data_IF_003957576315
#
_entry.id   IF_003957576315
#
_cell.length_a   1.000
_cell.length_b   1.000
_cell.length_c   1.000
_cell.angle_alpha   90.00
_cell.angle_beta   90.00
_cell.angle_gamma   90.00
#
_symmetry.space_group_name_H-M   'P 1'
#
loop_
_entity.id
_entity.type
_entity.pdbx_description
1 polymer ?
#
# COMPACT_ATOMS: atom_id res chain seq x y z
N UNK A 1 -28.23 -37.04 -7.01
CA UNK A 1 -27.28 -36.70 -7.89
C UNK A 1 -25.94 -36.79 -7.48
N UNK A 2 -24.88 -37.44 -8.75
CA UNK A 2 -23.68 -37.90 -8.47
C UNK A 2 -22.90 -37.34 -7.27
N UNK A 3 -22.07 -37.70 -6.72
CA UNK A 3 -21.09 -37.14 -5.79
C UNK A 3 -20.04 -36.07 -6.89
N UNK A 4 -19.25 -36.83 -8.20
CA UNK A 4 -19.04 -35.71 -9.04
C UNK A 4 -19.54 -34.67 -9.00
N UNK A 5 -20.79 -34.68 -9.64
CA UNK A 5 -21.51 -33.42 -9.64
C UNK A 5 -21.56 -32.10 -8.79
N UNK A 6 -21.80 -32.94 -7.79
CA UNK A 6 -21.80 -32.18 -6.20
C UNK A 6 -20.76 -31.74 -6.19
N UNK A 7 -19.51 -32.06 -6.26
CA UNK A 7 -18.04 -31.80 -6.04
C UNK A 7 -18.08 -30.90 -7.32
N UNK A 8 -18.36 -30.85 -8.75
CA UNK A 8 -18.23 -30.17 -9.61
C UNK A 8 -18.44 -28.98 -9.37
N UNK A 9 -20.04 -28.84 -9.01
CA UNK A 9 -20.79 -27.53 -8.28
C UNK A 9 -20.00 -27.02 -7.10
N UNK A 10 -19.81 -27.52 -5.85
CA UNK A 10 -18.79 -27.35 -4.42
C UNK A 10 -17.32 -26.21 -5.14
N UNK A 11 -16.81 -26.94 -6.74
CA UNK A 11 -15.54 -26.29 -6.75
C UNK A 11 -15.54 -25.34 -8.14
N UNK A 12 -16.63 -25.27 -8.72
CA UNK A 12 -17.07 -24.41 -8.88
C UNK A 12 -17.21 -22.64 -9.01
N UNK A 13 -16.02 -22.18 -9.59
CA UNK A 13 -15.72 -20.77 -9.08
C UNK A 13 -17.11 -19.69 -9.49
N UNK A 14 -17.95 -19.94 -10.64
CA UNK A 14 -18.98 -19.23 -10.59
C UNK A 14 -20.06 -18.91 -9.27
N UNK A 15 -20.22 -19.43 -8.85
CA UNK A 15 -20.85 -19.63 -7.79
C UNK A 15 -20.07 -19.19 -6.35
N UNK A 16 -18.74 -19.03 -6.19
CA UNK A 16 -17.98 -18.68 -4.60
C UNK A 16 -17.91 -16.79 -4.75
N UNK A 17 -18.28 -16.88 -3.51
CA UNK A 17 -17.84 -14.92 -3.17
C UNK A 17 -16.20 -14.90 -3.08
N UNK A 18 -15.88 -16.40 -3.32
CA UNK A 18 -14.11 -16.07 -3.31
C UNK A 18 -13.17 -17.37 -4.14
N UNK A 19 -12.63 -17.22 -5.07
CA UNK A 19 -12.21 -17.95 -5.61
C UNK A 19 -10.28 -17.81 -6.27
N UNK A 20 -9.66 -18.72 -6.33
CA UNK A 20 -8.06 -18.52 -6.72
C UNK A 20 -8.27 -19.04 -8.39
N UNK A 21 -7.44 -17.83 -8.77
CA UNK A 21 -6.78 -18.19 -10.28
C UNK A 21 -5.34 -18.20 -10.43
N UNK A 22 -4.68 -19.37 -11.30
CA UNK A 22 -3.57 -19.28 -11.07
C UNK A 22 -3.22 -20.71 -12.13
N UNK A 23 -1.95 -21.24 -12.19
CA UNK A 23 -1.49 -22.50 -13.30
C UNK A 23 -1.46 -23.62 -12.15
N UNK A 24 -1.31 -24.51 -13.08
CA UNK A 24 -1.48 -26.40 -12.47
C UNK A 24 -1.84 -26.45 -11.31
N UNK A 25 -1.65 -27.00 -9.75
CA UNK A 25 -2.19 -27.26 -8.60
C UNK A 25 -3.03 -26.16 -8.23
N UNK A 26 -2.87 -25.09 -8.60
CA UNK A 26 -3.14 -23.76 -7.60
C UNK A 26 -4.85 -23.89 -8.06
N UNK A 27 -5.09 -24.26 -9.77
CA UNK A 27 -6.61 -24.75 -9.85
C UNK A 27 -7.49 -25.02 -9.63
N UNK A 28 -6.47 -27.00 -8.61
CA UNK A 28 -7.39 -27.65 -7.43
C UNK A 28 -7.88 -26.91 -6.00
N UNK A 29 -7.21 -25.74 -5.95
CA UNK A 29 -7.76 -25.30 -4.61
C UNK A 29 -8.48 -24.12 -4.25
N UNK A 30 -9.60 -24.14 -3.75
CA UNK A 30 -11.27 -23.88 -3.33
C UNK A 30 -10.94 -23.12 -2.34
N UNK A 31 -10.64 -21.85 -2.28
CA UNK A 31 -11.06 -20.92 -1.18
C UNK A 31 -11.91 -21.29 -0.08
N UNK A 32 -11.52 -21.46 1.27
CA UNK A 32 -12.30 -21.40 2.69
C UNK A 32 -12.39 -20.32 3.09
N UNK A 33 -11.24 -19.70 3.66
CA UNK A 33 -11.26 -18.15 4.41
C UNK A 33 -10.25 -17.66 3.88
N UNK A 34 -10.27 -16.66 3.60
CA UNK A 34 -8.53 -15.71 4.05
C UNK A 34 -8.37 -14.25 4.94
N UNK A 35 -7.56 -13.78 5.35
CA UNK A 35 -7.44 -12.43 5.98
C UNK A 35 -5.97 -12.09 5.15
N UNK A 36 -6.39 -10.75 5.34
CA UNK A 36 -5.12 -9.96 4.73
C UNK A 36 -5.05 -8.76 5.03
N UNK A 37 -3.54 -8.01 4.86
CA UNK A 37 -3.04 -6.42 5.08
C UNK A 37 -2.52 -5.32 3.99
N UNK A 38 -2.76 -4.88 3.57
CA UNK A 38 -2.31 -3.96 3.21
C UNK A 38 -1.91 -2.60 3.21
N UNK A 39 -1.33 -2.11 2.63
CA UNK A 39 -0.69 -0.36 3.11
C UNK A 39 -0.11 0.32 2.25
N UNK A 40 0.14 1.71 2.60
CA UNK A 40 0.99 2.37 1.73
C UNK A 40 2.26 2.31 2.02
N UNK A 41 3.67 1.80 0.95
CA UNK A 41 4.61 2.02 1.73
C UNK A 41 5.15 0.90 2.46
N UNK A 42 4.32 -0.26 2.49
CA UNK A 42 4.33 -1.77 3.04
C UNK A 42 4.29 -2.91 2.22
N UNK A 43 4.75 -3.70 2.07
CA UNK A 43 4.36 -5.39 1.69
C UNK A 43 2.86 -5.41 1.84
N UNK A 44 2.07 -5.90 1.02
CA UNK A 44 0.94 -6.88 1.46
C UNK A 44 0.95 -8.42 1.50
N UNK A 45 0.24 -8.56 2.64
CA UNK A 45 0.07 -10.39 2.86
C UNK A 45 -1.43 -10.42 2.80
N UNK A 46 -1.03 -11.73 1.96
CA UNK A 46 -2.98 -12.55 2.29
C UNK A 46 -2.55 -13.89 2.71
N UNK A 47 -3.07 -13.97 3.81
CA UNK A 47 -3.03 -15.79 3.89
C UNK A 47 -4.64 -16.21 3.68
N UNK A 48 -4.62 -17.07 2.41
CA UNK A 48 -5.52 -17.65 2.41
C UNK A 48 -5.30 -19.56 2.91
N UNK A 49 -7.13 -19.48 3.49
CA UNK A 49 -7.56 -21.64 3.42
C UNK A 49 -7.60 -21.39 2.35
N UNK A 50 -7.34 -22.73 2.03
CA UNK A 50 -8.16 -23.40 0.84
C UNK A 50 -8.42 -25.10 0.69
N UNK A 51 -9.08 -25.49 0.54
CA UNK A 51 -9.54 -26.84 0.24
C UNK A 51 -8.84 -27.74 -1.20
N UNK A 52 -8.53 -28.36 -1.07
CA UNK A 52 -8.53 -29.77 -2.46
C UNK A 52 -9.00 -31.12 -1.95
N UNK A 53 -9.39 -31.42 -2.75
CA UNK A 53 -9.65 -33.07 -3.39
C UNK A 53 -8.45 -33.71 -2.85
N UNK A 54 -7.29 -33.05 -3.66
CA UNK A 54 -5.73 -33.62 -3.34
C UNK A 54 -5.25 -33.44 -2.53
N UNK A 55 -4.94 -34.87 -1.71
CA UNK A 55 -4.48 -34.65 -0.51
C UNK A 55 -2.86 -34.56 -0.69
N UNK A 56 -2.24 -35.00 -1.60
CA UNK A 56 -1.20 -34.94 -1.80
C UNK A 56 -0.48 -34.13 -2.73
N UNK A 57 -0.66 -32.96 -3.11
CA UNK A 57 -0.04 -31.22 -3.72
C UNK A 57 1.32 -31.32 -3.06
N UNK A 58 2.44 -31.56 -3.77
CA UNK A 58 3.59 -31.11 -3.78
C UNK A 58 3.46 -29.72 -3.09
N UNK A 59 4.11 -28.86 -1.66
CA UNK A 59 4.15 -27.77 -1.54
C UNK A 59 4.87 -26.91 -2.06
N UNK A 60 6.28 -27.55 -3.17
CA UNK A 60 7.12 -26.82 -3.56
C UNK A 60 6.80 -26.29 -4.46
N UNK A 61 5.96 -27.37 -5.66
CA UNK A 61 5.30 -26.86 -6.85
C UNK A 61 4.30 -25.39 -6.53
N UNK A 62 4.03 -24.83 -5.80
CA UNK A 62 3.19 -23.61 -5.08
C UNK A 62 4.05 -22.92 -4.89
N UNK A 63 5.59 -23.11 -4.83
CA UNK A 63 6.34 -22.01 -4.35
C UNK A 63 6.67 -21.00 -5.74
N UNK A 64 6.73 -19.62 -5.35
CA UNK A 64 6.70 -18.59 -6.19
C UNK A 64 5.43 -18.34 -7.57
N UNK A 65 5.19 -19.69 -7.35
CA UNK A 65 4.05 -19.20 -8.47
C UNK A 65 2.67 -17.93 -8.11
N UNK A 66 2.49 -17.42 -9.44
CA UNK A 66 1.41 -16.50 -9.49
C UNK A 66 0.53 -16.77 -9.02
N UNK A 67 -0.51 -16.36 -7.88
CA UNK A 67 -1.89 -16.46 -7.85
C UNK A 67 -2.80 -15.31 -7.83
N UNK A 68 -3.95 -15.12 -7.85
CA UNK A 68 -5.04 -13.97 -7.71
C UNK A 68 -5.90 -14.62 -7.05
N UNK A 69 -6.16 -14.01 -6.12
CA UNK A 69 -7.14 -14.27 -5.56
C UNK A 69 -8.44 -12.97 -6.06
N UNK A 70 -9.80 -13.63 -5.94
CA UNK A 70 -10.90 -13.39 -6.75
C UNK A 70 -12.04 -12.70 -5.86
N UNK A 71 -12.63 -11.85 -6.11
CA UNK A 71 -13.69 -11.60 -5.17
C UNK A 71 -14.99 -11.14 -6.00
N UNK A 72 -15.91 -11.73 -5.71
CA UNK A 72 -16.89 -11.31 -6.78
C UNK A 72 -17.51 -9.95 -5.98
N UNK A 73 -17.95 -9.16 -6.33
CA UNK A 73 -18.48 -7.96 -5.74
C UNK A 73 -19.94 -7.53 -6.29
N UNK A 74 -20.79 -7.14 -5.23
CA UNK A 74 -22.41 -7.23 -5.34
C UNK A 74 -22.94 -6.42 -6.61
N UNK A 75 -22.32 -5.75 -7.48
CA UNK A 75 -22.62 -5.89 -8.72
C UNK A 75 -22.65 -6.90 -9.97
N UNK A 76 -21.78 -8.05 -9.53
CA UNK A 76 -21.71 -8.80 -10.29
C UNK A 76 -20.11 -8.83 -11.05
N UNK A 77 -19.44 -7.79 -10.67
CA UNK A 77 -17.95 -7.60 -11.14
C UNK A 77 -17.31 -8.40 -10.07
N UNK A 78 -15.95 -8.63 -10.41
CA UNK A 78 -14.92 -9.08 -9.53
C UNK A 78 -13.59 -8.02 -9.11
N UNK A 79 -13.53 -7.89 -8.07
CA UNK A 79 -11.88 -7.69 -7.38
C UNK A 79 -11.05 -8.54 -7.36
N UNK A 80 -9.46 -8.12 -8.15
CA UNK A 80 -8.33 -9.06 -8.01
C UNK A 80 -7.40 -8.71 -7.27
N UNK A 81 -6.70 -10.17 -6.46
CA UNK A 81 -5.68 -9.60 -5.33
C UNK A 81 -4.31 -10.39 -5.82
N UNK A 82 -3.51 -9.94 -6.70
CA UNK A 82 -2.25 -10.80 -7.27
C UNK A 82 -1.42 -10.47 -6.80
N UNK A 83 -0.57 -11.89 -6.61
CA UNK A 83 0.74 -12.11 -5.78
C UNK A 83 1.53 -13.27 -6.21
N UNK A 84 2.83 -13.55 -5.47
CA UNK A 84 3.33 -14.56 -5.21
C UNK A 84 3.08 -15.68 -4.37
N UNK A 85 2.93 -16.55 -4.25
CA UNK A 85 2.83 -18.03 -3.30
C UNK A 85 4.25 -17.81 -2.42
N UNK A 86 4.66 -17.14 -1.53
CA UNK A 86 5.58 -17.35 -0.59
C UNK A 86 5.97 -18.43 0.29
N UNK A 87 4.76 -19.03 1.14
CA UNK A 87 4.86 -20.06 1.84
C UNK A 87 3.25 -20.54 1.61
N UNK A 88 3.85 -21.82 1.60
CA UNK A 88 2.50 -23.00 1.55
C UNK A 88 2.39 -24.36 2.59
N UNK A 89 1.35 -24.43 3.59
CA UNK A 89 1.54 -25.10 4.67
C UNK A 89 -0.05 -26.36 4.43
N UNK A 90 0.35 -27.49 4.72
CA UNK A 90 -0.59 -28.62 4.79
C UNK A 90 -0.81 -28.38 6.13
N UNK A 91 -2.39 -28.15 6.19
CA UNK A 91 -3.11 -27.86 7.54
C UNK A 91 -3.91 -29.22 8.42
N UNK A 92 -3.83 -30.15 7.39
CA UNK A 92 -4.63 -31.72 7.17
C UNK A 92 -5.65 -32.07 6.29
N UNK A 93 -5.92 -33.27 7.12
CA UNK A 93 -7.31 -33.68 6.04
C UNK A 93 -8.38 -34.42 6.59
N UNK A 94 -9.88 -33.98 6.53
CA UNK A 94 -10.78 -34.34 7.16
C UNK A 94 -11.81 -35.30 5.74
N UNK A 95 -11.52 -36.79 5.98
CA UNK A 95 -12.37 -37.62 4.90
C UNK A 95 -12.04 -37.15 3.70
N UNK A 96 -12.75 -36.46 2.83
CA UNK A 96 -12.35 -36.13 1.80
C UNK A 96 -11.51 -35.24 0.83
N UNK A 97 -11.48 -33.67 1.98
CA UNK A 97 -10.13 -32.49 1.60
C UNK A 97 -9.47 -32.77 2.77
N UNK A 98 -8.11 -32.17 1.88
CA UNK A 98 -7.19 -31.73 2.62
C UNK A 98 -7.27 -30.62 2.43
N UNK A 99 -6.75 -29.36 3.92
CA UNK A 99 -7.07 -27.93 3.69
C UNK A 99 -5.32 -27.55 4.03
N UNK A 100 -5.37 -26.39 3.09
CA UNK A 100 -4.13 -25.75 2.63
C UNK A 100 -3.70 -24.05 2.82
N UNK A 101 -2.89 -23.75 3.62
CA UNK A 101 -2.39 -22.32 3.49
C UNK A 101 -1.56 -21.90 3.17
N UNK A 102 -1.60 -20.89 2.84
CA UNK A 102 -1.22 -20.03 1.07
C UNK A 102 -0.48 -18.70 1.85
N UNK A 103 0.26 -18.20 1.62
CA UNK A 103 0.83 -16.72 2.17
C UNK A 103 1.86 -16.41 0.52
N UNK A 104 0.43 -15.17 0.13
CA UNK A 104 0.49 -14.47 -1.01
C UNK A 104 1.32 -13.10 -0.42
N UNK A 105 2.55 -12.70 -1.53
CA UNK A 105 3.11 -11.83 -1.07
C UNK A 105 3.41 -11.06 -2.98
N UNK A 106 3.67 -9.65 -2.49
CA UNK A 106 3.93 -9.04 -3.57
C UNK A 106 5.32 -9.28 -4.32
N UNK A 107 5.69 -9.10 -5.81
CA UNK A 107 7.56 -9.65 -6.01
C UNK A 107 7.94 -8.41 -5.21
N UNK A 108 7.88 -7.41 -4.73
CA UNK A 108 9.27 -6.78 -4.14
C UNK A 108 9.45 -7.36 -2.80
N UNK A 109 9.00 -8.44 -2.52
CA UNK A 109 9.22 -8.75 -1.35
C UNK A 109 10.44 -9.57 -1.26
N UNK A 110 10.66 -9.52 -2.39
CA UNK A 110 11.89 -10.67 -3.04
C UNK A 110 13.23 -9.64 -3.20
N UNK A 111 12.28 -8.40 -2.78
CA UNK A 111 13.68 -6.95 -2.13
C UNK A 111 14.26 -7.12 -0.84
N UNK A 112 13.84 -8.30 -0.20
CA UNK A 112 14.45 -8.08 1.15
C UNK A 112 15.12 -9.66 1.76
N UNK A 113 15.16 -10.42 0.38
CA UNK A 113 16.11 -11.05 0.66
C UNK A 113 17.45 -11.19 0.48
N UNK A 114 17.83 -10.23 -0.40
CA UNK A 114 19.53 -9.71 -0.41
C UNK A 114 19.64 -8.73 0.29
N UNK A 115 20.74 -8.81 0.79
CA UNK A 115 21.78 -7.94 1.05
C UNK A 115 23.03 -7.05 0.57
N UNK A 116 23.40 -6.15 0.32
CA UNK A 116 24.21 -5.52 -0.61
C UNK A 116 24.89 -3.90 0.59
N UNK A 117 25.99 -4.58 0.23
CA UNK A 117 27.20 -3.46 0.75
C UNK A 117 27.98 -2.46 -1.04
N UNK A 118 27.59 -1.56 -1.12
CA UNK A 118 27.58 -0.60 -2.50
C UNK A 118 27.31 0.77 -2.21
N UNK A 119 28.29 1.06 -3.47
CA UNK A 119 28.47 2.74 -3.64
C UNK A 119 28.02 2.95 -5.04
N UNK A 120 26.60 4.02 -4.49
CA UNK A 120 26.27 4.56 -6.13
C UNK A 120 26.99 6.41 -6.23
N UNK A 121 27.66 6.49 -7.19
CA UNK A 121 28.07 7.67 -6.88
C UNK A 121 27.60 8.34 -8.35
N UNK A 122 27.72 9.53 -8.23
CA UNK A 122 27.18 10.44 -9.14
C UNK A 122 25.85 10.16 -10.00
N UNK A 123 25.04 9.70 -9.18
CA UNK A 123 23.30 9.40 -9.28
C UNK A 123 22.17 9.82 -9.12
N UNK A 124 21.41 9.67 -9.86
CA UNK A 124 20.28 10.42 -9.97
C UNK A 124 19.07 8.98 -8.76
N UNK A 125 17.75 9.37 -8.24
CA UNK A 125 17.11 8.31 -7.72
C UNK A 125 16.42 7.46 -8.45
N UNK A 126 16.44 7.86 -9.49
CA UNK A 126 15.76 6.89 -10.76
C UNK A 126 16.77 5.43 -11.26
N UNK A 127 18.03 6.37 -11.37
CA UNK A 127 18.91 5.73 -11.79
C UNK A 127 19.29 4.48 -10.85
N UNK A 128 19.16 4.75 -9.53
CA UNK A 128 19.55 4.14 -8.60
C UNK A 128 18.28 2.65 -8.54
N UNK A 129 17.25 3.00 -8.28
CA UNK A 129 15.79 2.72 -8.49
C UNK A 129 16.29 1.59 -9.90
N UNK A 130 16.21 2.30 -10.65
CA UNK A 130 16.14 1.04 -12.03
C UNK A 130 17.53 -0.30 -11.52
N UNK A 131 18.43 0.31 -11.19
CA UNK A 131 19.79 -0.97 -11.05
C UNK A 131 19.80 -1.50 -10.15
N UNK A 132 18.97 -0.59 -9.19
CA UNK A 132 18.74 -2.08 -8.09
C UNK A 132 17.72 -2.61 -8.37
N UNK A 133 16.26 -2.60 -8.93
CA UNK A 133 15.56 -3.25 -9.33
C UNK A 133 15.73 -4.29 -10.61
N UNK A 134 16.46 -4.02 -11.38
CA UNK A 134 16.85 -4.83 -12.42
C UNK A 134 17.08 -6.04 -11.89
N UNK A 135 18.32 -6.42 -11.23
CA UNK A 135 18.39 -7.66 -10.66
C UNK A 135 17.22 -8.39 -10.57
N UNK A 136 16.20 -8.02 -9.97
CA UNK A 136 15.06 -8.47 -10.20
C UNK A 136 14.03 -8.47 -11.51
N UNK A 137 14.32 -8.08 -12.50
CA UNK A 137 13.78 -8.15 -13.82
C UNK A 137 12.69 -9.21 -14.65
N UNK A 138 12.79 -10.31 -13.70
CA UNK A 138 11.84 -11.31 -14.30
C UNK A 138 10.35 -11.16 -13.83
N UNK A 139 10.44 -10.41 -12.54
CA UNK A 139 9.49 -10.30 -11.51
C UNK A 139 8.91 -8.94 -11.46
N UNK A 140 9.91 -8.06 -11.71
CA UNK A 140 9.36 -6.63 -11.12
C UNK A 140 9.22 -5.87 -12.27
N UNK A 141 8.21 -4.90 -12.13
CA UNK A 141 7.12 -4.04 -12.90
C UNK A 141 6.25 -2.64 -12.09
N UNK A 142 7.28 -1.70 -12.50
CA UNK A 142 7.25 -0.69 -11.82
C UNK A 142 6.70 0.32 -12.55
N UNK A 143 6.16 1.67 -12.17
CA UNK A 143 5.50 2.89 -12.90
C UNK A 143 5.64 4.38 -11.96
N UNK A 144 5.50 5.10 -12.83
CA UNK A 144 6.05 6.30 -11.48
C UNK A 144 3.85 6.95 -11.78
N UNK A 145 3.42 7.51 -10.68
CA UNK A 145 2.31 8.06 -10.74
C UNK A 145 2.69 9.68 -10.74
N UNK A 146 1.27 9.97 -11.67
CA UNK A 146 1.89 11.62 -11.82
C UNK A 146 2.58 12.54 -10.79
N UNK A 147 3.29 13.56 -11.24
CA UNK A 147 4.25 14.38 -10.14
C UNK A 147 5.59 13.67 -9.30
N UNK A 148 5.47 12.00 -9.70
CA UNK A 148 6.44 11.66 -8.99
C UNK A 148 7.70 12.04 -9.91
N UNK A 149 8.13 11.77 -11.12
CA UNK A 149 8.95 11.90 -11.71
C UNK A 149 9.84 13.81 -11.58
N UNK A 150 9.06 14.76 -11.23
CA UNK A 150 9.08 15.75 -10.87
C UNK A 150 9.97 16.30 -9.33
N UNK A 151 9.51 14.98 -8.52
CA UNK A 151 10.12 15.04 -7.31
C UNK A 151 11.20 14.32 -7.11
N UNK A 152 11.32 13.03 -8.10
CA UNK A 152 12.55 12.48 -8.44
C UNK A 152 13.90 13.44 -8.96
N UNK A 153 13.26 14.18 -9.88
CA UNK A 153 13.91 15.41 -10.49
C UNK A 153 14.46 16.56 -9.51
N UNK A 154 13.80 16.58 -8.48
CA UNK A 154 14.00 17.89 -7.62
C UNK A 154 14.65 17.36 -6.28
N UNK A 155 14.93 15.74 -6.18
CA UNK A 155 15.85 15.55 -5.03
C UNK A 155 17.06 15.39 -5.81
N UNK A 156 17.19 15.52 -7.18
CA UNK A 156 18.63 15.56 -7.76
C UNK A 156 19.90 14.72 -7.46
N UNK A 157 20.91 14.79 -8.17
CA UNK A 157 21.80 13.91 -8.80
C UNK A 157 22.65 14.08 -7.31
N UNK A 158 22.96 12.93 -6.41
CA UNK A 158 24.15 12.87 -5.56
C UNK A 158 25.65 12.18 -5.41
N UNK A 159 26.50 12.62 -5.22
CA UNK A 159 27.97 12.53 -5.45
C UNK A 159 28.30 10.92 -4.66
N UNK A 160 27.39 10.87 -3.77
CA UNK A 160 27.82 9.83 -2.71
C UNK A 160 25.99 9.02 -1.84
N UNK A 161 25.91 7.80 -2.29
CA UNK A 161 24.77 7.27 -1.75
C UNK A 161 25.25 5.97 -1.64
N UNK A 162 25.70 5.35 -0.61
CA UNK A 162 25.56 3.90 0.26
C UNK A 162 24.94 3.01 0.53
N UNK A 163 24.65 1.98 0.34
CA UNK A 163 23.45 0.88 0.57
C UNK A 163 24.79 -0.08 1.48
N UNK A 164 24.93 -0.09 3.24
CA UNK A 164 25.98 -0.21 3.39
C UNK A 164 25.03 -1.50 4.40
N UNK A 165 25.23 -2.95 4.39
CA UNK A 165 24.30 -3.91 5.31
C UNK A 165 22.71 -3.69 5.75
N UNK A 166 22.30 -2.89 4.42
CA UNK A 166 20.94 -3.02 4.36
C UNK A 166 20.62 -3.97 2.98
N UNK A 167 19.51 -4.54 3.47
CA UNK A 167 18.47 -5.75 2.15
C UNK A 167 18.04 -4.18 1.03
N UNK A 168 18.27 -4.53 0.10
CA UNK A 168 17.38 -3.91 -1.21
C UNK A 168 16.03 -3.24 -1.02
N UNK A 169 15.10 -3.72 -0.06
CA UNK A 169 13.95 -3.21 0.23
C UNK A 169 14.11 -2.12 1.25
N UNK A 170 15.13 -2.35 2.18
CA UNK A 170 15.55 -1.38 3.55
C UNK A 170 15.76 0.08 2.49
N UNK A 171 17.30 -0.40 1.81
CA UNK A 171 18.08 0.52 0.78
C UNK A 171 16.52 1.52 0.06
N UNK A 172 16.16 1.13 -0.85
CA UNK A 172 14.84 1.56 -1.42
C UNK A 172 13.93 2.86 -0.76
N UNK A 173 13.31 1.63 0.28
CA UNK A 173 12.67 2.18 1.27
C UNK A 173 13.15 3.73 1.37
N UNK A 174 14.20 3.73 2.14
CA UNK A 174 14.96 4.64 2.80
C UNK A 174 15.30 5.77 1.82
N UNK A 175 15.64 5.43 0.75
CA UNK A 175 15.95 6.58 -0.65
C UNK A 175 14.06 7.14 -0.93
N UNK A 176 13.15 6.62 -0.96
CA UNK A 176 12.30 6.78 -1.13
C UNK A 176 11.49 8.00 -0.18
N UNK A 177 11.10 7.75 1.12
CA UNK A 177 11.57 8.44 2.30
C UNK A 177 12.54 9.33 1.79
N UNK A 178 13.45 9.57 2.47
CA UNK A 178 14.35 10.91 2.27
C UNK A 178 13.83 11.53 0.70
N UNK A 179 13.17 11.38 -0.58
CA UNK A 179 12.71 12.24 -1.39
C UNK A 179 11.04 12.36 -1.31
N UNK A 180 10.97 11.94 -0.63
CA UNK A 180 9.59 12.37 -0.11
C UNK A 180 8.40 11.67 -1.00
N UNK A 181 8.74 10.11 -1.45
CA UNK A 181 7.81 9.23 -2.43
C UNK A 181 7.64 8.53 -1.40
N UNK A 182 6.30 7.87 -1.90
CA UNK A 182 5.39 6.69 -1.37
C UNK A 182 5.62 5.29 -2.11
N UNK A 183 4.75 4.51 -1.89
CA UNK A 183 4.77 3.47 -3.57
C UNK A 183 3.51 2.88 -2.60
N UNK A 184 2.76 1.88 -3.58
CA UNK A 184 1.46 1.56 -3.46
C UNK A 184 1.68 0.48 -4.99
N UNK A 185 0.87 -0.96 -4.29
CA UNK A 185 1.00 -2.11 -5.46
C UNK A 185 -0.47 -2.03 -5.84
N UNK A 186 -0.37 -1.74 -7.29
CA UNK A 186 -1.89 -1.82 -7.92
C UNK A 186 -1.74 -3.04 -9.07
N UNK A 187 -3.17 -3.77 -9.36
CA UNK A 187 -2.90 -4.57 -10.11
C UNK A 187 -3.05 -4.54 -11.64
N UNK A 188 -1.75 -5.23 -12.49
CA UNK A 188 -1.75 -4.47 -13.80
C UNK A 188 -1.27 -6.26 -14.86
N UNK A 189 -2.16 -5.98 -15.46
CA UNK A 189 -2.77 -7.57 -16.58
C UNK A 189 -1.37 -7.38 -17.23
N UNK A 190 -0.45 -6.47 -17.75
CA UNK A 190 0.62 -6.08 -18.39
C UNK A 190 1.97 -6.67 -18.12
N UNK A 191 1.97 -6.94 -16.33
CA UNK A 191 2.98 -7.17 -15.49
C UNK A 191 2.86 -8.78 -15.45
N UNK A 192 4.62 -9.18 -15.56
CA UNK A 192 4.71 -10.74 -15.49
C UNK A 192 4.07 -10.97 -14.59
N UNK A 193 3.69 -10.76 -13.47
CA UNK A 193 3.60 -11.78 -11.99
C UNK A 193 1.91 -10.68 -11.48
N UNK A 194 1.18 -10.05 -12.86
CA UNK A 194 0.00 -9.00 -12.79
C UNK A 194 -0.42 -8.01 -11.60
N UNK A 195 0.93 -7.47 -11.08
CA UNK A 195 0.64 -6.48 -10.44
C UNK A 195 2.23 -5.37 -10.59
N UNK A 196 2.31 -4.08 -10.46
CA UNK A 196 3.20 -3.42 -10.38
C UNK A 196 3.13 -2.38 -9.22
N UNK A 197 4.55 -2.10 -8.85
CA UNK A 197 4.94 -1.18 -8.17
C UNK A 197 4.63 0.31 -8.59
N UNK A 198 3.88 1.24 -7.83
CA UNK A 198 3.68 2.30 -8.48
C UNK A 198 4.24 3.11 -7.20
N UNK A 199 5.17 4.17 -8.18
CA UNK A 199 5.90 5.27 -6.56
C UNK A 199 4.99 6.45 -7.35
N UNK A 200 4.34 7.41 -6.18
CA UNK A 200 3.95 8.59 -6.33
C UNK A 200 4.58 9.56 -4.99
N UNK A 201 4.18 10.71 -5.27
CA UNK A 201 4.80 11.86 -4.43
C UNK A 201 3.23 12.93 -3.71
N UNK A 202 2.63 12.70 -4.60
CA UNK A 202 1.16 13.28 -4.12
C UNK A 202 0.03 12.25 -3.85
N UNK A 203 -0.90 12.24 -2.49
CA UNK A 203 -1.83 11.89 -2.37
C UNK A 203 -2.90 11.72 -3.07
N UNK A 204 -3.25 13.39 -3.28
CA UNK A 204 -4.26 13.83 -4.43
C UNK A 204 -4.15 12.78 -5.95
N UNK A 205 -3.05 12.63 -6.33
CA UNK A 205 -2.77 11.81 -7.24
C UNK A 205 -3.25 10.54 -7.78
N UNK A 206 -3.31 9.90 -6.63
CA UNK A 206 -3.77 8.79 -6.45
C UNK A 206 -5.07 8.16 -6.92
N UNK A 207 -5.29 7.01 -7.61
CA UNK A 207 -6.99 6.85 -8.31
C UNK A 207 -7.96 6.56 -6.87
N UNK A 208 -9.14 7.01 -7.49
CA UNK A 208 -9.87 6.72 -6.60
C UNK A 208 -11.00 5.69 -6.73
N UNK A 209 -11.16 5.08 -5.53
CA UNK A 209 -11.86 3.58 -5.88
C UNK A 209 -13.26 3.22 -6.50
N UNK A 210 -13.06 2.45 -7.43
CA UNK A 210 -14.23 2.09 -8.42
C UNK A 210 -15.44 1.99 -7.89
N UNK A 211 -15.98 1.42 -6.51
CA UNK A 211 -17.34 1.85 -5.86
C UNK A 211 -17.46 3.15 -5.79
N UNK A 212 -16.72 4.06 -5.36
CA UNK A 212 -16.61 5.21 -5.08
C UNK A 212 -16.90 6.20 -6.27
N UNK A 213 -16.15 6.15 -7.15
CA UNK A 213 -16.39 6.82 -8.24
C UNK A 213 -17.41 6.42 -9.20
N UNK A 214 -17.56 5.65 -9.39
CA UNK A 214 -18.95 4.65 -9.59
C UNK A 214 -20.29 5.36 -9.49
N UNK A 215 -19.94 5.68 -7.88
CA UNK A 215 -21.23 5.79 -6.97
C UNK A 215 -21.83 7.18 -6.55
N UNK A 216 -20.40 7.83 -7.04
CA UNK A 216 -20.03 9.37 -6.05
C UNK A 216 -20.11 9.11 -4.77
N UNK A 217 -19.03 8.36 -4.42
CA UNK A 217 -19.39 8.10 -3.03
C UNK A 217 -19.62 6.46 -2.34
N UNK A 218 -19.37 6.31 -1.24
CA UNK A 218 -19.61 4.92 -0.76
C UNK A 218 -20.14 6.11 0.63
N UNK A 219 -21.95 5.09 0.73
CA UNK A 219 -22.19 5.09 2.03
C UNK A 219 -22.22 4.93 3.11
N UNK A 220 -22.17 5.81 4.14
CA UNK A 220 -21.97 4.91 5.43
C UNK A 220 -23.43 4.95 6.27
N UNK A 221 -23.25 3.67 6.36
CA UNK A 221 -24.94 3.12 6.32
C UNK A 221 -24.63 2.10 7.68
N UNK A 222 -25.36 1.71 8.77
CA UNK A 222 -25.32 0.43 9.61
C UNK A 222 -25.94 -0.70 9.05
N UNK A 223 -25.49 -2.18 8.94
CA UNK A 223 -26.10 -2.80 8.42
C UNK A 223 -27.58 -3.08 8.39
N UNK A 224 -27.99 -3.09 7.52
CA UNK A 224 -29.56 -3.12 7.38
C UNK A 224 -29.94 -4.36 6.48
N UNK A 225 -30.56 -5.73 6.45
CA UNK A 225 -30.74 -6.47 6.36
C UNK A 225 -31.20 -6.92 4.72
N UNK A 226 -31.61 -5.99 4.36
CA UNK A 226 -32.33 -5.13 2.91
C UNK A 226 -31.13 -4.76 2.19
N UNK A 227 -29.87 -4.56 2.54
CA UNK A 227 -29.34 -3.66 1.74
C UNK A 227 -28.28 -4.63 0.85
N UNK A 228 -28.36 -4.32 -0.46
CA UNK A 228 -27.48 -5.01 -1.67
C UNK A 228 -26.50 -4.47 -2.07
N UNK A 229 -26.15 -3.27 -1.46
CA UNK A 229 -24.61 -2.40 -1.99
C UNK A 229 -24.05 -2.83 -0.68
N UNK A 230 -22.85 -2.57 -0.86
CA UNK A 230 -21.60 -2.34 0.02
C UNK A 230 -21.21 -1.22 0.43
N UNK A 231 -21.23 -1.21 1.80
CA UNK A 231 -21.30 0.07 2.81
C UNK A 231 -20.34 0.18 3.67
N UNK A 232 -19.96 1.62 4.22
CA UNK A 232 -19.15 1.91 5.46
C UNK A 232 -19.89 1.83 6.53
N UNK A 233 -19.94 0.63 7.88
CA UNK A 233 -20.73 0.13 8.53
C UNK A 233 -20.32 1.22 9.82
N UNK A 234 -19.26 1.49 10.04
CA UNK A 234 -18.16 1.82 11.08
C UNK A 234 -17.16 3.14 10.65
N UNK A 235 -17.24 4.06 11.49
CA UNK A 235 -16.28 4.80 10.90
C UNK A 235 -15.70 6.03 12.49
N UNK A 236 -14.76 5.92 12.79
CA UNK A 236 -14.40 7.09 13.70
C UNK A 236 -13.44 7.69 13.27
N UNK A 237 -13.79 9.00 13.90
CA UNK A 237 -12.36 10.06 13.32
C UNK A 237 -11.67 10.29 15.03
N UNK A 238 -10.46 10.43 14.66
CA UNK A 238 -9.73 10.53 15.86
C UNK A 238 -8.01 11.91 15.38
N UNK A 239 -9.04 12.71 16.27
CA UNK A 239 -7.79 13.86 16.09
C UNK A 239 -6.80 14.15 17.50
N UNK A 240 -5.69 14.15 16.58
CA UNK A 240 -4.36 14.77 17.66
C UNK A 240 -3.83 15.61 17.74
N UNK A 241 -3.08 16.00 18.88
CA UNK A 241 -2.46 17.31 19.29
C UNK A 241 -1.12 16.87 17.94
N UNK A 242 -0.73 18.09 17.46
CA UNK A 242 0.60 17.88 16.50
C UNK A 242 0.78 19.33 16.98
N UNK A 243 2.26 19.74 16.55
CA UNK A 243 3.37 20.44 16.41
C UNK A 243 3.27 21.40 15.75
N UNK A 244 3.41 22.54 16.19
CA UNK A 244 3.22 23.90 15.57
C UNK A 244 4.23 23.89 14.08
N UNK A 245 5.13 23.42 14.08
CA UNK A 245 6.11 23.92 12.72
C UNK A 245 7.23 22.63 13.27
N UNK A 246 8.43 22.69 12.27
CA UNK A 246 9.33 21.43 12.09
C UNK A 246 10.57 23.03 11.67
N UNK A 247 11.34 22.81 12.36
CA UNK A 247 12.76 23.42 11.82
C UNK A 247 13.98 22.48 11.53
N UNK A 248 14.44 22.34 10.63
CA UNK A 248 15.62 20.97 9.89
C UNK A 248 16.99 22.45 9.81
N UNK A 249 18.04 21.49 10.23
CA UNK A 249 19.07 22.48 10.01
C UNK A 249 20.38 21.02 9.22
N UNK A 250 21.39 21.95 8.52
CA UNK A 250 22.36 20.59 8.14
C UNK A 250 23.32 21.77 8.52
N UNK A 251 24.71 21.49 8.19
CA UNK A 251 26.36 21.92 8.21
C UNK A 251 26.92 22.01 7.60
N UNK A 252 26.88 23.11 6.88
CA UNK A 252 27.95 23.14 5.49
C UNK A 252 29.66 23.50 6.28
N UNK A 253 30.47 22.43 6.33
CA UNK A 253 31.50 22.94 7.23
C UNK A 253 32.52 23.44 5.75
N UNK A 254 32.40 23.64 4.37
CA UNK A 254 32.80 24.88 3.19
C UNK A 254 33.10 25.86 4.02
N UNK A 255 31.64 26.28 3.80
CA UNK A 255 31.04 27.64 4.09
C UNK A 255 30.91 28.30 5.41
N UNK A 256 31.12 27.62 6.42
CA UNK A 256 30.86 27.29 7.78
C UNK A 256 29.80 28.23 8.27
N UNK A 257 28.88 27.22 7.78
CA UNK A 257 27.67 28.35 8.26
C UNK A 257 26.10 26.65 8.37
N UNK A 258 25.13 27.29 9.02
CA UNK A 258 24.17 26.29 8.92
C UNK A 258 23.47 26.37 7.73
N UNK A 259 22.71 25.31 7.26
CA UNK A 259 21.94 25.66 6.11
C UNK A 259 20.43 25.22 7.11
N UNK A 260 19.20 26.33 6.55
CA UNK A 260 18.36 26.20 7.68
C UNK A 260 16.99 26.46 6.73
N UNK A 261 16.01 25.20 7.06
CA UNK A 261 14.25 24.94 6.69
C UNK A 261 13.43 25.10 7.89
N UNK A 262 13.00 25.85 7.46
CA UNK A 262 11.18 25.73 8.55
C UNK A 262 9.76 25.86 7.87
N UNK A 263 9.27 24.47 8.35
CA UNK A 263 7.81 24.36 8.24
C UNK A 263 6.62 24.92 9.03
N UNK A 264 5.84 25.67 8.98
CA UNK A 264 4.60 25.97 10.00
C UNK A 264 3.70 25.05 9.88
N UNK A 265 3.41 23.79 11.14
CA UNK A 265 1.72 23.40 10.96
C UNK A 265 0.46 24.12 10.11
N UNK A 266 0.05 23.66 8.85
CA UNK A 266 -1.09 23.87 8.27
C UNK A 266 -2.53 23.88 9.10
N UNK A 267 -2.32 22.38 9.75
CA UNK A 267 -3.34 21.82 10.46
C UNK A 267 -3.00 21.12 11.65
N UNK A 268 -3.64 21.44 13.29
CA UNK A 268 -3.71 20.91 14.37
C UNK A 268 -4.20 21.51 15.05
N UNK A 269 -4.29 20.66 16.69
CA UNK A 269 -4.49 21.62 17.59
C UNK A 269 -3.81 23.51 18.29
N UNK A 270 -2.17 23.39 18.17
CA UNK A 270 -1.50 24.07 17.95
C UNK A 270 -0.66 25.27 16.88
N UNK A 271 -1.46 24.68 15.52
CA UNK A 271 -1.84 25.79 14.47
C UNK A 271 -2.38 27.55 14.93
N UNK A 272 -1.36 28.33 14.57
CA UNK A 272 -1.49 29.48 14.92
C UNK A 272 -1.92 29.82 16.91
N UNK A 273 -1.52 29.14 17.65
CA UNK A 273 -0.44 29.33 18.61
C UNK A 273 0.56 29.92 19.03
N UNK A 274 0.42 30.89 20.08
CA UNK A 274 1.95 31.47 20.41
C UNK A 274 3.24 30.89 21.05
N UNK A 275 2.59 30.02 21.86
CA UNK A 275 3.63 28.74 22.12
C UNK A 275 3.07 27.28 21.50
N UNK A 276 4.44 26.73 20.43
CA UNK A 276 4.10 25.59 19.64
C UNK A 276 5.41 24.84 20.01
N UNK A 277 5.89 24.00 20.19
CA UNK A 277 6.62 23.24 20.44
C UNK A 277 7.19 22.85 18.85
N UNK A 278 8.26 23.54 18.38
CA UNK A 278 8.72 23.07 17.18
C UNK A 278 9.74 21.91 17.16
N UNK A 279 10.01 20.79 16.92
CA UNK A 279 10.85 20.03 16.84
C UNK A 279 12.27 20.23 15.76
N UNK A 280 13.46 20.48 16.56
CA UNK A 280 14.45 20.49 15.39
C UNK A 280 15.18 19.03 14.85
N UNK A 281 15.32 19.01 13.56
CA UNK A 281 16.03 17.78 12.92
C UNK A 281 17.40 18.40 12.98
N UNK A 282 18.69 17.79 13.07
CA UNK A 282 19.93 17.71 12.06
C UNK A 282 19.92 16.63 11.19
N UNK A 283 20.08 17.13 10.01
CA UNK A 283 20.16 16.01 8.65
C UNK A 283 21.71 16.63 7.88
N UNK A 284 22.15 15.55 7.20
CA UNK A 284 23.35 15.29 6.64
C UNK A 284 23.31 16.44 5.58
N UNK A 285 24.47 17.19 5.13
CA UNK A 285 24.36 17.58 4.01
C UNK A 285 24.24 17.69 3.25
N UNK A 286 24.37 16.00 2.88
CA UNK A 286 23.57 15.38 1.42
C UNK A 286 22.65 16.10 1.21
N UNK A 287 21.60 15.71 1.90
CA UNK A 287 20.16 15.27 2.07
C UNK A 287 19.89 17.24 2.04
N UNK A 288 20.35 18.29 2.04
CA UNK A 288 20.25 19.55 2.57
C UNK A 288 21.35 20.30 1.93
N UNK A 289 21.62 20.52 0.87
CA UNK A 289 22.96 20.89 0.37
C UNK A 289 22.71 22.67 0.11
N UNK A 290 21.35 23.39 0.37
CA UNK A 290 21.00 24.79 0.18
C UNK A 290 19.55 24.70 0.83
N UNK A 291 18.85 26.11 1.28
CA UNK A 291 18.13 26.44 2.04
C UNK A 291 16.93 25.82 1.45
N UNK A 292 16.66 25.91 -0.40
CA UNK A 292 15.66 25.33 -0.66
C UNK A 292 15.57 23.78 -0.23
N UNK A 293 16.98 22.55 -0.12
CA UNK A 293 16.74 21.31 -0.30
C UNK A 293 16.10 21.11 1.30
N UNK A 294 16.73 22.37 2.38
CA UNK A 294 16.36 22.12 3.45
C UNK A 294 14.71 22.56 3.85
N UNK A 295 14.56 23.66 3.04
CA UNK A 295 13.41 23.75 3.14
C UNK A 295 12.04 22.35 3.01
N UNK A 296 12.35 22.36 1.48
CA UNK A 296 11.54 21.08 1.35
C UNK A 296 11.71 19.65 2.31
N UNK A 297 12.72 19.66 2.78
CA UNK A 297 12.78 18.61 4.12
C UNK A 297 11.81 18.73 4.80
N UNK A 298 11.74 20.34 5.45
CA UNK A 298 11.51 20.71 6.82
C UNK A 298 9.81 20.55 6.13
N UNK A 299 9.14 20.80 5.00
CA UNK A 299 7.92 20.39 4.48
C UNK A 299 7.34 19.45 4.38
N UNK A 300 8.00 18.15 4.00
CA UNK A 300 8.11 16.55 4.31
C UNK A 300 7.62 15.97 5.42
N UNK A 301 8.63 17.02 6.61
CA UNK A 301 9.00 16.16 7.86
C UNK A 301 7.18 16.57 8.63
N UNK A 302 6.83 17.89 7.90
CA UNK A 302 5.91 18.30 8.94
C UNK A 302 4.67 17.81 8.03
N UNK A 303 4.68 17.55 6.96
CA UNK A 303 3.17 16.67 6.22
C UNK A 303 3.09 15.57 7.30
N UNK A 304 4.34 14.34 6.72
CA UNK A 304 4.74 13.43 7.98
C UNK A 304 4.01 13.49 9.54
N UNK A 305 4.00 14.51 10.28
CA UNK A 305 3.44 15.01 11.18
C UNK A 305 1.58 15.27 10.91
N UNK A 306 1.72 15.97 10.20
CA UNK A 306 0.06 16.70 10.44
C UNK A 306 -0.68 15.29 9.53
N UNK A 307 -0.57 14.15 8.96
CA UNK A 307 -1.17 13.10 8.63
C UNK A 307 -1.47 12.22 9.48
N UNK A 308 -1.16 12.36 10.15
CA UNK A 308 -1.02 11.59 11.49
C UNK A 308 -2.19 12.33 12.79
N UNK A 309 -2.52 13.78 12.66
CA UNK A 309 -3.14 14.66 12.99
C UNK A 309 -4.77 14.62 13.35
N UNK A 310 -4.99 14.04 11.99
CA UNK A 310 -6.36 13.61 11.85
C UNK A 310 -6.55 12.17 11.39
N UNK A 311 -6.80 11.52 11.64
CA UNK A 311 -6.77 9.81 11.44
C UNK A 311 -8.40 8.97 11.12
N UNK A 312 -8.97 8.72 10.35
CA UNK A 312 -10.27 7.91 10.22
C UNK A 312 -9.88 6.49 10.67
N UNK A 313 -10.66 5.50 11.27
CA UNK A 313 -10.61 4.42 11.33
C UNK A 313 -12.12 3.59 10.81
N UNK A 314 -12.44 3.11 9.84
CA UNK A 314 -13.75 2.43 9.93
C UNK A 314 -13.69 0.86 9.58
N UNK A 315 -14.87 0.27 9.22
CA UNK A 315 -15.11 -1.33 9.19
C UNK A 315 -16.58 -0.72 8.14
N UNK A 316 -16.84 -1.61 7.33
CA UNK A 316 -17.89 -1.63 6.34
C UNK A 316 -17.58 -3.65 4.82
N UNK A 317 -18.45 -3.43 4.84
CA UNK A 317 -18.72 -4.63 3.60
C UNK A 317 -17.69 -4.31 2.22
N UNK A 318 -17.35 -3.32 1.92
CA UNK A 318 -16.58 -2.66 0.61
C UNK A 318 -15.25 -3.65 0.08
N UNK A 319 -15.85 -4.30 -0.60
CA UNK A 319 -14.76 -5.36 -1.14
C UNK A 319 -13.67 -4.64 -2.19
N UNK A 320 -14.30 -3.65 -2.23
CA UNK A 320 -13.13 -3.01 -3.91
C UNK A 320 -12.07 -2.40 -2.88
N UNK A 321 -11.73 -1.88 -1.58
CA UNK A 321 -10.97 -0.98 -0.54
C UNK A 321 -9.46 -1.46 -1.14
N UNK A 322 -8.69 -1.04 -0.88
CA UNK A 322 -7.11 -0.77 -1.47
C UNK A 322 -6.61 0.30 -0.80
N UNK A 323 -5.43 -0.04 -0.06
CA UNK A 323 -4.90 0.91 -0.01
C UNK A 323 -3.85 1.70 -0.78
N UNK A 324 -3.45 3.12 -0.82
CA UNK A 324 -3.16 3.65 -2.03
C UNK A 324 -4.42 3.88 -2.84
N UNK A 325 -5.63 3.99 -2.44
CA UNK A 325 -6.87 4.68 -3.31
C UNK A 325 -7.43 5.50 -2.37
N UNK A 326 -8.47 6.68 -2.94
CA UNK A 326 -9.18 7.40 -2.64
C UNK A 326 -10.60 6.88 -2.52
N UNK A 327 -11.34 7.39 -1.84
CA UNK A 327 -12.33 6.96 -1.47
C UNK A 327 -13.66 8.49 -0.81
N UNK A 328 -14.58 8.64 -1.25
CA UNK A 328 -15.52 9.48 -0.54
C UNK A 328 -16.52 9.24 0.07
N UNK A 329 -16.87 8.95 1.15
CA UNK A 329 -17.80 8.73 2.17
C UNK A 329 -19.29 9.75 1.93
N UNK A 330 -20.03 9.50 1.67
CA UNK A 330 -21.76 9.76 2.22
C UNK A 330 -22.46 9.59 3.11
N UNK A 331 -23.48 10.58 3.50
CA UNK A 331 -24.27 10.10 4.60
C UNK A 331 -23.68 10.19 5.98
N UNK A 332 -22.69 10.36 6.02
CA UNK A 332 -21.82 9.94 7.36
C UNK A 332 -22.10 11.78 8.76
N UNK A 333 -23.11 11.52 9.38
CA UNK A 333 -23.20 12.14 10.33
C UNK A 333 -22.20 12.69 11.30
N UNK A 334 -21.43 12.00 11.24
CA UNK A 334 -20.34 11.80 12.43
C UNK A 334 -18.79 12.89 11.64
N UNK A 335 -18.65 12.72 10.84
CA UNK A 335 -17.81 13.85 9.86
C UNK A 335 -18.06 15.42 9.93
N UNK A 336 -16.75 15.42 10.25
CA UNK A 336 -16.62 17.52 10.53
C UNK A 336 -17.10 18.15 9.10
N UNK A 337 -18.05 19.37 9.07
CA UNK A 337 -18.78 20.04 8.27
C UNK A 337 -17.39 20.20 6.47
N UNK A 338 -17.93 20.25 5.91
CA UNK A 338 -16.57 19.95 4.87
C UNK A 338 -16.78 21.96 4.46
N UNK A 339 -15.86 22.78 4.15
CA UNK A 339 -16.04 23.91 3.90
C UNK A 339 -16.71 24.26 2.56
N UNK A 340 -16.74 23.50 1.64
CA UNK A 340 -17.30 23.71 0.25
C UNK A 340 -18.43 22.88 0.06
N UNK A 341 -19.26 23.07 1.13
CA UNK A 341 -20.52 22.20 0.92
C UNK A 341 -20.89 20.89 -0.37
N UNK A 342 -19.39 20.68 -0.22
CA UNK A 342 -19.68 19.04 -0.99
C UNK A 342 -20.05 17.93 -0.93
N UNK A 343 -21.03 16.94 -1.54
CA UNK A 343 -21.65 16.22 -1.15
C UNK A 343 -20.81 15.14 -0.82
N UNK A 344 -19.88 14.85 0.29
CA UNK A 344 -19.34 13.58 0.99
C UNK A 344 -17.98 14.07 1.40
N UNK A 345 -17.19 13.39 2.27
CA UNK A 345 -15.87 13.12 2.85
C UNK A 345 -14.57 12.31 2.29
N UNK A 346 -13.88 13.31 1.07
CA UNK A 346 -12.70 12.38 0.55
C UNK A 346 -12.07 12.09 1.67
N UNK A 347 -11.76 10.78 1.56
CA UNK A 347 -10.42 10.29 2.75
C UNK A 347 -9.62 9.51 1.18
N UNK A 348 -8.27 9.49 2.01
CA UNK A 348 -7.24 8.50 1.41
C UNK A 348 -7.07 7.02 2.20
N UNK A 349 -6.80 6.02 1.86
CA UNK A 349 -6.68 4.69 2.22
C UNK A 349 -4.91 4.94 2.46
N UNK A 350 -4.67 4.55 3.44
CA UNK A 350 -3.09 4.67 4.22
C UNK A 350 -3.40 3.05 4.35
N UNK A 351 -3.97 2.38 5.40
CA UNK A 351 -3.93 0.85 5.14
C UNK A 351 -5.73 -0.28 5.15
N UNK A 352 -5.27 -1.02 4.75
CA UNK A 352 -6.61 -1.75 4.76
C UNK A 352 -6.43 -2.98 5.23
N UNK A 353 -6.88 -3.69 6.11
CA UNK A 353 -7.41 -5.45 6.92
C UNK A 353 -8.61 -5.71 6.09
N UNK A 354 -8.37 -7.04 5.58
CA UNK A 354 -9.66 -7.96 5.24
C UNK A 354 -9.90 -9.03 5.26
N UNK A 355 -10.84 -9.32 5.89
CA UNK A 355 -11.13 -11.11 6.01
C UNK A 355 -12.25 -11.48 5.02
N UNK A 356 -12.54 -13.06 5.14
CA UNK A 356 -13.34 -13.70 3.85
C UNK A 356 -13.60 -14.80 3.90
#
# INVERSE_FOLDING_TARGET
MDAATLYQQLFSAAHRLFALEGEGVIRELAVEAWVGREAISALFEWRIVAVSANADIALDSLMGQRTTLLTTLAGGGQSRRTGLIRQAEKLGADGSLARYRLTVIPWLWLTTQQHHSQVFQNRTLDSIIEAVLQDYAPYAHWRYAAGAEARIAAFGERDHIAQFRETDYQFLSRLLAEAGLGYTVAEDDEAPFGHAVVFFADSAQLPEDPESAAGGGIRYHRAHSQESADAIQQLICETRAAVGGVAVSAWDPEAKRAIRGHAPARYGVFSGRAVSPDPYFSVSLSLAPDTTSAQRVAEQVMEAIEVRALVFTGSGSVRTLRSGTRLTVTDCPHLPPQPDDTAGYPLLLDAVEHCG
#
